data_IF_774066095580
#
_entry.id   IF_774066095580
#
_cell.length_a   1.000
_cell.length_b   1.000
_cell.length_c   1.000
_cell.angle_alpha   90.00
_cell.angle_beta   90.00
_cell.angle_gamma   90.00
#
_symmetry.space_group_name_H-M   'P 1'
#
loop_
_entity.id
_entity.type
_entity.pdbx_description
1 polymer ?
#
# COMPACT_ATOMS: atom_id res chain seq x y z
N UNK A 1 50.29 -34.08 11.15
CA UNK A 1 48.49 -33.82 11.24
C UNK A 1 47.57 -32.99 11.70
N UNK A 2 48.23 -32.40 13.20
CA UNK A 2 47.29 -31.46 13.26
C UNK A 2 47.61 -30.26 12.97
N UNK A 3 48.62 -29.81 11.90
CA UNK A 3 48.46 -28.53 11.07
C UNK A 3 47.35 -28.18 9.81
N UNK A 4 47.04 -29.34 9.40
CA UNK A 4 46.13 -29.85 8.31
C UNK A 4 44.84 -29.47 8.66
N UNK A 5 43.87 -30.27 10.23
CA UNK A 5 43.17 -30.07 10.54
C UNK A 5 43.01 -28.71 11.37
N UNK A 6 44.19 -27.67 11.46
CA UNK A 6 44.25 -26.17 11.81
C UNK A 6 43.41 -25.48 10.94
N UNK A 7 44.24 -25.98 9.57
CA UNK A 7 43.77 -24.93 8.25
C UNK A 7 42.41 -24.98 8.04
N UNK A 8 41.92 -26.31 8.07
CA UNK A 8 41.09 -26.67 7.85
C UNK A 8 39.61 -26.20 8.57
N UNK A 9 39.89 -26.30 9.68
CA UNK A 9 38.92 -25.26 10.79
C UNK A 9 38.71 -23.65 10.22
N UNK A 10 39.99 -23.06 9.96
CA UNK A 10 40.44 -21.71 9.79
C UNK A 10 39.33 -21.48 8.73
N UNK A 11 39.12 -21.98 7.34
CA UNK A 11 38.27 -22.50 6.27
C UNK A 11 36.95 -22.47 6.71
N UNK A 12 36.28 -23.06 6.82
CA UNK A 12 35.03 -23.62 7.65
C UNK A 12 34.23 -22.60 8.30
N UNK A 13 34.76 -21.41 9.22
CA UNK A 13 34.22 -20.38 9.73
C UNK A 13 34.28 -19.51 8.89
N UNK A 14 34.60 -19.14 8.04
CA UNK A 14 34.23 -17.97 7.11
C UNK A 14 33.28 -18.14 6.32
N UNK A 15 33.71 -19.69 5.70
CA UNK A 15 32.83 -20.76 4.83
C UNK A 15 30.98 -20.80 5.42
N UNK A 16 30.93 -20.70 6.66
CA UNK A 16 29.37 -20.83 7.55
C UNK A 16 28.96 -19.22 7.37
N UNK A 17 30.07 -18.17 7.91
CA UNK A 17 29.62 -17.23 7.13
C UNK A 17 28.92 -16.38 6.31
N UNK A 18 29.64 -16.98 5.63
CA UNK A 18 28.99 -17.05 3.86
C UNK A 18 27.69 -16.98 3.57
N UNK A 19 27.70 -18.56 4.09
CA UNK A 19 26.52 -19.10 4.41
C UNK A 19 24.74 -18.52 4.77
N UNK A 20 25.33 -18.19 5.81
CA UNK A 20 24.45 -17.15 6.52
C UNK A 20 24.31 -15.91 5.91
N UNK A 21 24.98 -15.45 5.40
CA UNK A 21 24.70 -14.29 4.63
C UNK A 21 23.96 -14.61 3.04
N UNK A 22 23.86 -15.82 2.79
CA UNK A 22 23.26 -15.81 1.38
C UNK A 22 21.88 -16.04 1.16
N UNK A 23 20.77 -16.07 2.40
CA UNK A 23 19.72 -15.98 3.21
C UNK A 23 19.08 -14.39 3.32
N UNK A 24 19.72 -13.64 2.41
CA UNK A 24 19.14 -12.37 2.38
C UNK A 24 17.90 -12.51 1.87
N UNK A 25 16.80 -12.55 2.41
CA UNK A 25 16.01 -12.27 1.60
C UNK A 25 15.57 -11.25 1.23
N UNK A 26 15.32 -10.56 -0.37
CA UNK A 26 14.88 -9.41 -0.56
C UNK A 26 13.73 -9.75 -0.84
N UNK A 27 13.00 -8.75 0.13
CA UNK A 27 11.67 -8.79 0.04
C UNK A 27 11.11 -8.12 -1.29
N UNK A 28 10.09 -9.04 -2.02
CA UNK A 28 9.80 -9.22 -3.38
C UNK A 28 8.70 -7.79 -3.67
N UNK A 29 8.88 -6.97 -4.47
CA UNK A 29 7.49 -6.16 -4.74
C UNK A 29 6.03 -6.57 -4.70
N UNK A 30 5.94 -8.08 -5.14
CA UNK A 30 4.84 -8.58 -4.97
C UNK A 30 4.21 -8.97 -3.28
N UNK A 31 5.42 -9.34 -2.28
CA UNK A 31 5.11 -9.20 -0.69
C UNK A 31 4.59 -7.60 -0.25
N UNK A 32 5.29 -6.93 -0.77
CA UNK A 32 4.98 -5.31 -0.01
C UNK A 32 3.49 -5.03 -0.69
N UNK A 33 3.05 -4.98 -2.04
CA UNK A 33 1.49 -5.25 -2.64
C UNK A 33 1.12 -6.08 -2.03
N UNK A 34 0.96 -7.44 -1.71
CA UNK A 34 0.35 -7.98 -1.11
C UNK A 34 -0.07 -7.48 0.31
N UNK A 35 0.92 -7.19 0.93
CA UNK A 35 0.57 -6.38 2.60
C UNK A 35 -0.44 -5.41 2.20
N UNK A 36 0.05 -4.42 1.38
CA UNK A 36 -0.37 -3.02 1.08
C UNK A 36 -2.37 -3.52 0.89
N UNK A 37 -2.78 -4.30 0.03
CA UNK A 37 -4.21 -4.95 -0.23
C UNK A 37 -4.65 -5.70 0.79
N UNK A 38 -3.62 -6.40 1.56
CA UNK A 38 -4.52 -7.49 2.89
C UNK A 38 -4.33 -6.30 3.54
N UNK A 39 -3.80 -5.08 4.18
CA UNK A 39 -4.15 -4.13 5.48
C UNK A 39 -5.29 -2.90 4.87
N UNK A 40 -4.93 -2.68 4.26
CA UNK A 40 -6.11 -1.93 3.41
C UNK A 40 -7.27 -2.01 3.36
N UNK A 41 -7.49 -3.22 3.20
CA UNK A 41 -8.72 -4.37 3.13
C UNK A 41 -9.07 -4.64 4.96
N UNK A 42 -8.37 -5.11 5.48
CA UNK A 42 -8.31 -5.13 6.83
C UNK A 42 -9.19 -4.02 7.77
N UNK A 43 -8.55 -3.25 7.64
CA UNK A 43 -8.51 -1.98 8.78
C UNK A 43 -9.64 -0.69 7.72
N UNK A 44 -10.65 -1.64 6.24
CA UNK A 44 -11.47 -0.75 5.55
C UNK A 44 -12.46 -0.33 6.51
N UNK A 45 -12.98 0.53 6.80
CA UNK A 45 -14.39 1.38 7.66
C UNK A 45 -15.38 1.27 6.38
N UNK A 46 -16.42 0.37 6.62
CA UNK A 46 -17.49 0.63 5.89
C UNK A 46 -18.55 1.41 6.08
N UNK A 47 -18.70 1.56 7.75
CA UNK A 47 -19.20 1.88 9.30
C UNK A 47 -19.53 3.45 8.70
N UNK A 48 -18.24 4.25 8.27
CA UNK A 48 -18.32 5.70 8.06
C UNK A 48 -19.03 6.00 7.06
N UNK A 49 -19.23 4.67 6.00
CA UNK A 49 -19.91 5.70 4.88
C UNK A 49 -21.00 4.41 4.06
N UNK A 50 -21.49 3.71 5.29
CA UNK A 50 -22.92 2.87 4.91
C UNK A 50 -24.14 3.20 4.79
N UNK A 51 -24.10 4.32 4.96
CA UNK A 51 -25.68 5.31 4.70
C UNK A 51 -25.81 5.72 3.24
N UNK A 52 -24.61 5.89 2.65
CA UNK A 52 -24.55 6.05 1.29
C UNK A 52 -23.90 5.33 0.00
N UNK A 53 -23.10 4.66 0.42
CA UNK A 53 -22.29 3.81 0.06
C UNK A 53 -22.39 2.25 0.21
N UNK A 54 -23.23 1.54 -1.22
CA UNK A 54 -24.37 0.08 -1.08
C UNK A 54 -22.45 -0.99 -0.80
N UNK A 55 -21.74 -0.41 -1.61
CA UNK A 55 -20.38 -1.57 -1.21
C UNK A 55 -19.12 -0.93 -2.21
N UNK A 56 -17.79 -1.73 -1.64
CA UNK A 56 -16.42 -0.57 -2.54
C UNK A 56 -15.97 -2.13 -3.11
N UNK A 57 -15.07 -1.14 -3.83
CA UNK A 57 -13.58 -2.04 -4.31
C UNK A 57 -12.42 -1.30 -4.12
N UNK A 58 -11.39 -1.95 -3.14
CA UNK A 58 -10.45 -1.39 -3.07
C UNK A 58 -9.43 -2.67 -3.77
N UNK A 59 -8.23 -2.09 -4.64
CA UNK A 59 -7.71 -3.13 -5.21
C UNK A 59 -5.97 -2.42 -5.31
N UNK A 60 -4.99 -2.69 -4.93
CA UNK A 60 -3.64 -2.52 -5.01
C UNK A 60 -2.85 -4.24 -5.72
N UNK A 61 -2.59 -3.56 -6.94
CA UNK A 61 -2.17 -4.62 -7.72
C UNK A 61 -0.96 -4.47 -8.11
N UNK A 62 -0.46 -6.10 -8.35
CA UNK A 62 1.41 -6.00 -8.84
C UNK A 62 1.64 -5.46 -10.13
N UNK A 63 0.93 -4.43 -11.31
CA UNK A 63 0.94 -3.59 -12.17
C UNK A 63 1.26 -2.44 -11.48
N UNK A 64 1.03 -2.45 -10.12
CA UNK A 64 1.45 -0.88 -9.66
C UNK A 64 0.42 0.16 -9.44
N UNK A 65 -0.87 -0.46 -9.58
CA UNK A 65 -2.08 0.41 -9.12
C UNK A 65 -2.88 0.55 -8.04
N UNK A 66 -2.91 1.32 -7.27
CA UNK A 66 -3.89 1.36 -6.50
C UNK A 66 -5.40 2.13 -7.12
N UNK A 67 -6.78 1.55 -6.79
CA UNK A 67 -7.93 1.59 -7.61
C UNK A 67 -8.95 1.75 -6.24
N UNK A 68 -9.74 2.22 -6.68
CA UNK A 68 -10.87 2.66 -5.52
C UNK A 68 -12.17 2.54 -5.97
N UNK A 69 -12.68 2.16 -5.73
CA UNK A 69 -14.29 2.02 -6.62
C UNK A 69 -15.46 1.84 -5.57
N UNK A 70 -16.37 2.98 -5.23
CA UNK A 70 -17.54 3.28 -4.50
C UNK A 70 -18.65 3.38 -5.61
N UNK A 71 -19.86 2.26 -4.45
CA UNK A 71 -21.44 2.00 -5.17
C UNK A 71 -22.15 2.75 -4.49
N UNK A 72 -23.02 3.50 -4.70
CA UNK A 72 -23.69 4.49 -3.82
C UNK A 72 -25.16 3.96 -4.00
N UNK A 73 -25.81 3.71 -2.60
CA UNK A 73 -27.13 3.80 -2.85
C UNK A 73 -28.26 4.05 -4.00
N UNK A 74 -28.08 5.04 -4.52
CA UNK A 74 -28.30 6.01 -5.48
C UNK A 74 -28.68 5.52 -6.92
N UNK A 75 -26.88 4.84 -7.51
CA UNK A 75 -26.94 4.35 -8.47
C UNK A 75 -25.35 4.87 -9.12
N UNK A 76 -24.99 6.00 -8.03
CA UNK A 76 -23.48 6.30 -8.81
C UNK A 76 -22.53 5.66 -8.55
N UNK A 77 -21.59 5.41 -9.32
CA UNK A 77 -19.97 4.89 -8.91
C UNK A 77 -19.08 6.66 -8.83
N UNK A 78 -18.34 6.25 -7.92
CA UNK A 78 -17.11 6.63 -7.82
C UNK A 78 -15.74 5.65 -7.99
N UNK A 79 -14.65 6.07 -9.20
CA UNK A 79 -13.46 5.79 -9.47
C UNK A 79 -12.76 6.54 -9.43
N UNK A 80 -11.82 5.58 -8.27
CA UNK A 80 -10.59 6.39 -7.82
C UNK A 80 -9.38 5.91 -8.39
N UNK A 81 -8.44 6.51 -9.03
CA UNK A 81 -6.98 5.31 -9.05
C UNK A 81 -5.40 5.89 -9.71
N UNK A 82 -4.67 5.68 -9.14
CA UNK A 82 -3.40 6.27 -9.34
C UNK A 82 -2.33 4.99 -9.43
N UNK A 83 -0.97 5.17 -10.07
CA UNK A 83 0.09 4.13 -10.32
C UNK A 83 0.89 4.75 -8.84
N UNK A 84 1.44 3.39 -8.12
CA UNK A 84 1.87 3.50 -7.03
C UNK A 84 3.11 3.87 -7.15
N UNK A 85 3.77 4.58 -8.53
CA UNK A 85 5.01 5.10 -8.40
C UNK A 85 4.87 6.59 -8.34
N UNK A 86 3.69 6.85 -8.51
CA UNK A 86 3.43 8.61 -8.51
C UNK A 86 3.12 8.89 -6.62
N UNK A 87 3.26 7.68 -5.30
CA UNK A 87 3.33 8.01 -4.53
C UNK A 87 4.14 8.99 -3.92
N UNK A 88 3.80 10.22 -3.43
CA UNK A 88 4.46 11.49 -2.65
C UNK A 88 4.61 10.98 -0.90
N UNK A 89 3.66 10.95 -0.28
CA UNK A 89 3.18 10.73 0.64
C UNK A 89 2.18 10.39 1.76
N UNK A 90 2.23 10.21 2.39
CA UNK A 90 0.43 9.68 3.69
C UNK A 90 0.18 10.57 4.63
N UNK A 91 -0.82 10.82 4.70
CA UNK A 91 -1.65 11.76 6.25
C UNK A 91 -2.44 10.45 6.80
N UNK A 92 -2.65 10.78 7.96
CA UNK A 92 -3.68 10.58 8.68
C UNK A 92 -4.35 10.91 9.22
N UNK A 93 -5.75 10.91 9.50
CA UNK A 93 -6.36 12.14 10.31
C UNK A 93 -7.99 10.95 11.05
N UNK A 94 -7.18 11.04 12.02
CA UNK A 94 -8.32 10.33 13.26
C UNK A 94 -7.52 9.71 14.59
N UNK A 95 -8.22 8.52 14.95
CA UNK A 95 -7.67 7.99 16.49
C UNK A 95 -7.78 6.04 15.78
N UNK A 96 -7.04 5.41 16.83
CA UNK A 96 -6.57 4.44 16.46
C UNK A 96 -8.44 3.49 16.19
N UNK A 97 -9.43 4.00 16.66
CA UNK A 97 -10.58 3.15 16.52
C UNK A 97 -11.34 3.76 15.12
N UNK A 98 -10.68 4.96 14.74
CA UNK A 98 -11.44 5.31 13.45
C UNK A 98 -10.89 6.71 12.60
N UNK A 99 -10.93 6.92 11.29
CA UNK A 99 -9.89 7.70 11.29
C UNK A 99 -9.82 7.64 9.18
N UNK A 100 -9.84 8.51 8.67
CA UNK A 100 -9.18 8.77 7.37
C UNK A 100 -7.59 8.20 6.83
N UNK A 101 -7.22 7.85 5.83
CA UNK A 101 -6.09 7.70 5.44
C UNK A 101 -6.25 8.28 3.66
N UNK A 102 -4.93 9.50 3.79
CA UNK A 102 -5.00 10.14 2.42
C UNK A 102 -3.92 9.46 2.04
N UNK A 103 -3.54 8.89 0.74
CA UNK A 103 -2.63 9.01 -0.07
C UNK A 103 -2.43 9.89 -1.18
N UNK A 104 -1.25 10.24 -1.16
CA UNK A 104 -0.61 12.02 -2.38
C UNK A 104 -0.13 11.51 -2.84
N UNK A 105 -0.02 12.22 -4.05
CA UNK A 105 0.58 11.86 -5.36
C UNK A 105 1.69 13.35 -5.41
N UNK A 106 2.74 12.80 -6.70
CA UNK A 106 3.52 14.08 -6.66
C UNK A 106 3.05 14.63 -7.51
N UNK A 107 2.03 14.72 -8.16
CA UNK A 107 0.85 15.72 -8.98
C UNK A 107 -0.15 15.53 -9.48
N UNK A 108 -1.15 16.04 -10.10
CA UNK A 108 -2.36 15.18 -10.68
C UNK A 108 -2.52 14.45 -11.16
N UNK A 109 -1.87 13.09 -10.19
CA UNK A 109 -1.98 11.63 -10.84
C UNK A 109 -3.27 11.02 -10.33
N UNK A 110 -3.66 11.06 -9.61
CA UNK A 110 -5.63 10.47 -9.36
C UNK A 110 -6.49 10.91 -10.36
N UNK A 111 -6.50 9.35 -11.00
CA UNK A 111 -7.80 9.87 -11.65
C UNK A 111 -9.05 9.50 -10.96
N UNK A 112 -9.97 10.77 -11.20
CA UNK A 112 -11.75 10.97 -10.59
C UNK A 112 -12.46 10.83 -11.45
N UNK A 113 -13.14 9.58 -11.71
CA UNK A 113 -14.34 9.28 -12.75
C UNK A 113 -15.74 8.96 -11.75
N UNK A 114 -16.79 9.73 -12.05
CA UNK A 114 -18.11 9.42 -11.69
C UNK A 114 -19.19 8.99 -12.44
N UNK A 115 -19.96 8.02 -12.22
CA UNK A 115 -20.87 7.38 -13.51
C UNK A 115 -22.11 7.37 -12.65
N UNK A 116 -23.28 8.00 -13.81
CA UNK A 116 -24.84 8.47 -13.06
C UNK A 116 -24.85 9.59 -11.75
N UNK A 117 -24.00 9.89 -11.75
CA UNK A 117 -24.00 11.76 -11.01
C UNK A 117 -25.07 12.91 -11.19
N UNK A 118 -25.76 12.45 -10.30
CA UNK A 118 -26.90 13.55 -10.22
C UNK A 118 -26.81 14.90 -11.12
N UNK A 119 -25.21 15.53 -10.26
CA UNK A 119 -24.62 16.52 -10.89
C UNK A 119 -24.11 16.43 -12.28
N UNK A 120 -24.12 15.34 -13.14
CA UNK A 120 -22.90 15.13 -14.23
C UNK A 120 -22.09 14.41 -13.97
N UNK A 121 -21.59 13.44 -14.62
CA UNK A 121 -20.46 12.52 -14.70
C UNK A 121 -19.08 13.32 -14.77
N UNK A 122 -18.43 12.95 -13.99
CA UNK A 122 -17.30 13.83 -13.45
C UNK A 122 -15.76 13.00 -14.41
N UNK A 123 -15.17 13.79 -14.91
CA UNK A 123 -13.19 12.35 -15.23
C UNK A 123 -12.34 13.76 -15.74
N UNK A 124 -11.81 13.58 -14.42
CA UNK A 124 -10.72 14.50 -13.41
C UNK A 124 -9.97 14.05 -12.97
N UNK A 125 -8.55 15.17 -12.62
CA UNK A 125 -7.36 14.35 -12.29
C UNK A 125 -7.31 15.12 -11.00
N UNK A 126 -6.68 14.23 -9.75
CA UNK A 126 -6.53 14.67 -8.33
C UNK A 126 -5.31 14.45 -7.62
N UNK A 127 -4.80 14.73 -6.49
CA UNK A 127 -3.63 15.06 -5.99
C UNK A 127 -3.75 13.65 -4.76
N UNK A 128 -4.84 13.47 -4.31
CA UNK A 128 -4.88 12.31 -2.99
C UNK A 128 -5.94 11.38 -3.21
N UNK A 129 -5.81 10.29 -3.08
CA UNK A 129 -7.32 9.20 -2.54
C UNK A 129 -7.50 9.81 -1.27
N UNK A 130 -8.65 9.43 -0.44
CA UNK A 130 -8.97 9.24 0.74
C UNK A 130 -9.88 7.94 1.21
N UNK A 131 -9.31 7.39 2.03
CA UNK A 131 -9.74 5.72 2.27
C UNK A 131 -10.20 6.05 3.39
N UNK A 132 -11.46 5.31 3.79
CA UNK A 132 -11.99 5.82 5.54
C UNK A 132 -11.35 3.91 6.08
N UNK A 133 -10.08 4.74 7.37
CA UNK A 133 -9.75 2.87 7.89
C UNK A 133 -10.51 3.28 9.63
N UNK A 134 -10.65 1.71 10.32
CA UNK A 134 -10.64 1.45 11.51
C UNK A 134 -9.44 0.80 11.95
N UNK A 135 -9.63 1.00 13.51
CA UNK A 135 -8.63 0.08 14.33
C UNK A 135 -7.43 -0.29 13.75
N UNK A 136 -6.81 0.91 13.63
CA UNK A 136 -5.17 0.96 12.77
C UNK A 136 -4.58 1.72 13.62
N UNK A 137 -3.31 0.64 14.03
CA UNK A 137 -2.15 1.19 14.72
C UNK A 137 -0.96 1.98 14.22
N UNK A 138 0.01 2.80 15.07
CA UNK A 138 0.81 3.62 14.50
C UNK A 138 1.61 2.51 13.55
N UNK A 139 2.00 1.45 14.58
CA UNK A 139 2.97 0.94 13.38
C UNK A 139 2.33 -0.16 11.95
N UNK A 140 0.77 -0.23 12.08
CA UNK A 140 0.57 -0.45 10.75
C UNK A 140 0.65 0.37 10.02
N UNK A 141 0.24 1.76 10.00
CA UNK A 141 0.24 3.07 9.61
C UNK A 141 2.03 2.95 9.13
N UNK A 142 2.92 3.02 9.25
CA UNK A 142 4.33 2.94 9.08
C UNK A 142 4.75 2.30 8.13
N UNK A 143 4.32 0.97 8.46
CA UNK A 143 4.13 -0.21 7.53
C UNK A 143 4.05 -0.01 6.30
N UNK A 144 2.45 0.54 6.10
CA UNK A 144 2.38 0.91 5.26
C UNK A 144 2.76 1.98 4.11
N UNK A 145 3.26 3.04 4.61
CA UNK A 145 3.67 3.99 4.53
C UNK A 145 5.71 3.16 3.51
N UNK A 146 5.94 2.22 4.34
CA UNK A 146 7.11 1.46 4.05
C UNK A 146 7.19 1.07 3.11
N UNK A 147 6.19 0.15 2.93
CA UNK A 147 5.54 -0.84 1.63
C UNK A 147 5.46 0.28 0.66
N UNK A 148 4.49 1.55 0.51
CA UNK A 148 4.43 2.51 -0.40
C UNK A 148 5.78 2.52 -1.01
N UNK A 149 6.52 3.33 -0.36
CA UNK A 149 7.91 3.77 -0.69
C UNK A 149 8.80 2.98 -1.34
N UNK A 150 8.95 1.42 -0.50
CA UNK A 150 9.76 0.24 -1.33
C UNK A 150 9.29 0.06 -2.80
N UNK A 151 7.90 0.28 -3.09
CA UNK A 151 7.06 0.50 -4.25
C UNK A 151 7.44 1.30 -5.33
N UNK A 152 7.61 2.67 -4.99
CA UNK A 152 8.07 3.85 -5.45
C UNK A 152 9.72 4.41 -4.97
N UNK A 153 11.00 3.34 -5.43
CA UNK A 153 12.01 3.88 -4.90
C UNK A 153 12.01 5.00 -5.71
N UNK A 154 12.38 6.30 -4.38
CA UNK A 154 12.67 7.63 -4.67
C UNK A 154 13.88 7.92 -5.44
N UNK A 155 14.19 8.49 -6.82
CA UNK A 155 15.07 8.42 -7.27
C UNK A 155 15.61 9.85 -6.66
N UNK A 156 16.96 9.73 -5.91
CA UNK A 156 17.38 11.13 -5.10
C UNK A 156 17.95 11.92 -5.55
#
# INVERSE_FOLDING_TARGET
MKKFTLSLKLLLIPAFCLFLCAFSDSDSIDEYVGYLQKSLTDHYDFSQESNQIKRYELNVTNNGFCRYKRYFNNGKTEYFAFKLAKFKDMDYYGSTESGKLCLHTKGDDVIVQTYKDKGGDVDSMATQITIPVKNIEAEDLNRIRESLNKINPQTP
#
